data_IF_459474376963
#
_entry.id   IF_459474376963
#
_cell.length_a   1.000
_cell.length_b   1.000
_cell.length_c   1.000
_cell.angle_alpha   90.00
_cell.angle_beta   90.00
_cell.angle_gamma   90.00
#
_symmetry.space_group_name_H-M   'P 1'
#
loop_
_entity.id
_entity.type
_entity.pdbx_description
1 polymer ?
#
# COMPACT_ATOMS: atom_id res chain seq x y z
N UNK A 1 28.67 -18.53 -6.48
CA UNK A 1 28.54 -18.83 -5.56
C UNK A 1 26.94 -18.79 -5.28
N UNK A 2 26.14 -18.42 -5.80
CA UNK A 2 24.26 -18.40 -5.75
C UNK A 2 23.46 -19.40 -6.40
N UNK A 3 24.48 -20.64 -7.19
CA UNK A 3 23.86 -21.69 -7.93
C UNK A 3 23.63 -22.95 -6.95
N UNK A 4 23.96 -23.19 -5.73
CA UNK A 4 23.84 -24.18 -5.00
C UNK A 4 23.07 -24.44 -4.45
N UNK A 5 22.16 -23.74 -4.01
CA UNK A 5 20.54 -23.32 -3.18
C UNK A 5 19.23 -24.35 -3.53
N UNK A 6 19.64 -24.33 -5.05
CA UNK A 6 18.30 -24.53 -6.05
C UNK A 6 18.12 -25.91 -6.49
N UNK A 7 18.86 -26.96 -6.03
CA UNK A 7 18.74 -28.44 -6.43
C UNK A 7 18.30 -29.16 -5.17
N UNK A 8 17.04 -29.21 -5.21
CA UNK A 8 16.60 -30.39 -4.37
C UNK A 8 15.07 -30.82 -5.10
N UNK A 9 14.99 -31.18 -5.93
CA UNK A 9 14.06 -32.92 -6.08
C UNK A 9 12.65 -32.39 -5.62
N UNK A 10 11.80 -31.75 -6.81
CA UNK A 10 10.67 -32.15 -6.30
C UNK A 10 10.28 -33.93 -6.43
N UNK A 11 10.39 -34.22 -5.34
CA UNK A 11 9.60 -35.73 -4.37
C UNK A 11 8.08 -34.94 -4.50
N UNK A 12 7.09 -36.22 -5.97
CA UNK A 12 6.08 -36.80 -6.01
C UNK A 12 5.62 -36.86 -4.77
N UNK A 13 4.97 -36.56 -3.63
CA UNK A 13 4.23 -37.12 -2.75
C UNK A 13 3.25 -38.15 -2.94
N UNK A 14 3.40 -39.21 -1.98
CA UNK A 14 2.13 -40.29 -2.32
C UNK A 14 0.66 -39.36 -1.76
N UNK A 15 -0.21 -40.68 -2.52
CA UNK A 15 -1.84 -39.64 -1.92
C UNK A 15 -2.58 -39.88 -0.68
N UNK A 16 -1.16 -40.97 0.13
CA UNK A 16 -1.87 -40.67 1.60
C UNK A 16 -1.33 -39.60 2.59
N UNK A 17 -0.39 -38.78 2.10
CA UNK A 17 -0.01 -37.56 2.87
C UNK A 17 -0.51 -36.28 2.61
N UNK A 18 -1.75 -36.42 1.91
CA UNK A 18 -2.66 -35.35 1.80
C UNK A 18 -3.61 -35.47 2.48
N UNK A 19 -3.61 -36.62 3.16
CA UNK A 19 -5.23 -36.37 3.81
C UNK A 19 -5.64 -35.76 5.05
N UNK A 20 -4.48 -35.21 5.78
CA UNK A 20 -4.40 -34.38 6.93
C UNK A 20 -4.56 -33.30 7.26
N UNK A 21 -3.96 -32.85 6.05
CA UNK A 21 -4.02 -30.96 5.95
C UNK A 21 -5.57 -30.46 5.33
N UNK A 22 -6.13 -31.61 4.70
CA UNK A 22 -7.29 -31.18 3.99
C UNK A 22 -8.52 -30.54 4.69
N UNK A 23 -8.49 -30.59 5.81
CA UNK A 23 -9.51 -29.51 6.47
C UNK A 23 -9.05 -28.42 6.74
N UNK A 24 -8.96 -27.70 5.99
CA UNK A 24 -8.78 -26.01 6.02
C UNK A 24 -9.21 -25.32 5.11
N UNK A 25 -10.54 -24.62 5.18
CA UNK A 25 -10.79 -23.66 5.30
C UNK A 25 -10.72 -22.70 3.82
N UNK A 26 -12.32 -21.89 4.00
CA UNK A 26 -12.90 -21.05 2.47
C UNK A 26 -12.24 -19.93 2.72
N UNK A 27 -10.60 -19.57 1.71
CA UNK A 27 -10.30 -18.19 2.29
C UNK A 27 -9.50 -17.66 1.19
N UNK A 28 -8.27 -19.02 0.48
CA UNK A 28 -7.99 -18.51 -0.57
C UNK A 28 -8.00 -19.34 -1.75
N UNK A 29 -8.29 -18.99 -2.58
CA UNK A 29 -8.57 -20.06 -3.96
C UNK A 29 -6.79 -20.93 -4.34
N UNK A 30 -6.02 -20.49 -3.70
CA UNK A 30 -4.30 -21.12 -3.65
C UNK A 30 -3.98 -21.09 -2.59
N UNK A 31 -3.97 -21.75 -1.64
CA UNK A 31 -3.00 -22.05 -0.45
C UNK A 31 -1.68 -22.00 -0.44
N UNK A 32 -0.69 -21.86 0.03
CA UNK A 32 0.66 -21.69 -0.32
C UNK A 32 1.08 -22.78 0.28
N UNK A 33 0.24 -23.68 0.95
CA UNK A 33 0.26 -25.02 1.98
C UNK A 33 0.52 -26.53 0.55
N UNK A 34 -0.19 -25.78 -0.25
CA UNK A 34 -0.89 -26.40 -1.69
C UNK A 34 0.80 -26.47 -2.81
N UNK A 35 1.68 -25.25 -2.91
CA UNK A 35 2.77 -25.71 -3.77
C UNK A 35 4.34 -25.17 -3.27
N UNK A 36 4.15 -25.04 -1.72
CA UNK A 36 5.29 -25.17 -1.36
C UNK A 36 5.85 -26.25 -0.58
N UNK A 37 6.54 -26.66 -0.28
CA UNK A 37 7.18 -27.85 0.76
C UNK A 37 7.61 -26.85 1.61
N UNK A 38 6.54 -27.15 2.77
CA UNK A 38 7.27 -25.92 4.26
C UNK A 38 8.03 -26.53 5.28
N UNK A 39 8.54 -27.85 4.57
CA UNK A 39 9.18 -28.72 5.53
C UNK A 39 10.85 -27.84 5.98
N UNK A 40 11.29 -27.41 4.87
CA UNK A 40 12.01 -26.29 5.02
C UNK A 40 12.68 -24.92 5.55
N UNK A 41 11.19 -24.54 6.09
CA UNK A 41 10.89 -23.74 6.67
C UNK A 41 11.16 -23.47 8.10
N UNK A 42 12.19 -22.70 8.88
CA UNK A 42 12.14 -22.66 10.12
C UNK A 42 10.67 -22.62 10.92
N UNK A 43 10.57 -22.83 12.36
CA UNK A 43 9.46 -23.28 13.29
C UNK A 43 8.54 -21.56 13.30
N UNK A 44 9.43 -20.78 13.24
CA UNK A 44 8.95 -19.44 13.16
C UNK A 44 8.10 -19.07 12.39
N UNK A 45 8.76 -19.47 10.73
CA UNK A 45 7.98 -19.22 9.48
C UNK A 45 6.78 -19.96 9.08
N UNK A 46 6.74 -21.20 9.73
CA UNK A 46 5.59 -21.97 9.72
C UNK A 46 4.34 -21.76 10.48
N UNK A 47 4.82 -20.92 11.96
CA UNK A 47 3.94 -20.46 12.48
C UNK A 47 2.96 -19.02 12.19
N UNK A 48 3.74 -18.58 11.72
CA UNK A 48 3.52 -17.00 10.54
C UNK A 48 2.42 -17.63 9.69
N UNK A 49 2.94 -18.20 8.87
CA UNK A 49 1.95 -19.02 7.82
C UNK A 49 0.67 -19.41 7.87
N UNK A 50 0.92 -20.09 9.04
CA UNK A 50 -0.34 -20.51 9.56
C UNK A 50 -1.38 -19.92 10.70
N UNK A 51 -1.00 -18.72 11.14
CA UNK A 51 -1.43 -18.01 11.69
C UNK A 51 -2.28 -16.91 10.77
N UNK A 52 -1.52 -16.39 9.52
CA UNK A 52 -1.78 -15.68 8.60
C UNK A 52 -3.48 -16.51 7.45
N UNK A 53 -3.13 -17.66 7.51
CA UNK A 53 -3.85 -18.45 6.98
C UNK A 53 -5.21 -18.13 7.95
N UNK A 54 -5.14 -18.71 8.99
CA UNK A 54 -5.95 -18.90 9.93
C UNK A 54 -6.78 -18.10 10.79
N UNK A 55 -6.35 -16.91 10.22
CA UNK A 55 -6.78 -15.73 10.43
C UNK A 55 -8.12 -14.97 9.40
N UNK A 56 -9.44 -15.28 10.44
CA UNK A 56 -10.52 -14.99 9.51
C UNK A 56 -10.85 -13.33 9.88
N UNK A 57 -10.74 -12.78 8.95
CA UNK A 57 -11.54 -11.28 8.70
C UNK A 57 -12.92 -10.97 8.03
N UNK A 58 -13.99 -10.25 9.15
CA UNK A 58 -15.46 -10.67 9.05
C UNK A 58 -15.54 -9.47 7.39
N UNK A 59 -16.13 -10.17 6.68
CA UNK A 59 -16.30 -9.37 5.42
C UNK A 59 -17.82 -8.39 5.69
N UNK A 60 -18.61 -8.68 6.65
CA UNK A 60 -19.40 -7.24 6.80
C UNK A 60 -19.37 -6.77 8.56
N UNK A 61 -20.48 -5.95 8.53
CA UNK A 61 -20.34 -5.39 9.48
C UNK A 61 -21.11 -6.30 10.96
N UNK A 62 -22.32 -7.05 10.26
CA UNK A 62 -23.15 -7.66 11.06
C UNK A 62 -22.26 -9.45 11.17
N UNK A 63 -21.53 -9.86 10.74
CA UNK A 63 -20.68 -10.35 11.39
C UNK A 63 -19.23 -10.12 12.25
N UNK A 64 -18.81 -9.05 11.72
CA UNK A 64 -17.46 -8.21 12.96
C UNK A 64 -18.52 -8.09 14.12
N UNK A 65 -19.69 -7.62 14.31
CA UNK A 65 -20.24 -7.37 15.57
C UNK A 65 -20.24 -8.28 16.38
N UNK A 66 -20.17 -9.64 16.13
CA UNK A 66 -20.68 -10.75 16.78
C UNK A 66 -19.28 -10.78 17.96
N UNK A 67 -17.92 -10.81 17.60
CA UNK A 67 -16.54 -10.43 18.50
C UNK A 67 -16.21 -9.15 19.19
N UNK A 68 -16.23 -9.48 19.46
CA UNK A 68 -15.56 -8.39 21.11
C UNK A 68 -14.38 -7.21 20.50
N UNK A 69 -13.34 -8.27 20.24
CA UNK A 69 -12.15 -7.44 19.30
C UNK A 69 -12.51 -6.30 18.47
N UNK A 70 -13.35 -6.91 17.36
CA UNK A 70 -13.81 -5.87 16.01
C UNK A 70 -15.11 -5.08 16.60
N UNK A 71 -15.60 -4.73 17.79
CA UNK A 71 -16.62 -4.11 18.09
C UNK A 71 -15.36 -2.88 18.95
N UNK A 72 -14.60 -3.31 19.52
CA UNK A 72 -13.36 -2.28 20.26
C UNK A 72 -13.23 -1.41 19.22
N UNK A 73 -12.28 -2.25 18.07
CA UNK A 73 -11.63 -1.51 17.12
C UNK A 73 -12.17 -0.42 16.04
N UNK A 74 -13.95 -0.77 15.92
CA UNK A 74 -14.94 0.27 15.45
C UNK A 74 -15.30 1.24 16.04
N UNK A 75 -15.42 0.91 17.85
CA UNK A 75 -15.43 2.12 18.48
C UNK A 75 -14.80 2.79 19.08
N UNK A 76 -13.05 2.83 18.85
CA UNK A 76 -12.01 3.24 18.97
C UNK A 76 -11.65 4.50 17.32
N UNK A 77 -11.94 3.41 16.09
CA UNK A 77 -12.20 4.28 14.86
C UNK A 77 -13.40 5.39 15.28
N UNK A 78 -14.46 5.27 15.88
CA UNK A 78 -15.87 6.13 15.18
C UNK A 78 -15.37 7.31 16.05
N UNK A 79 -14.62 6.86 17.77
CA UNK A 79 -14.15 8.32 18.60
C UNK A 79 -13.00 8.89 17.73
N UNK A 80 -12.09 8.25 17.19
CA UNK A 80 -11.01 9.05 16.31
C UNK A 80 -11.75 9.90 15.33
N UNK A 81 -12.53 9.44 14.33
CA UNK A 81 -12.73 10.15 13.33
C UNK A 81 -14.25 11.76 14.26
N UNK A 82 -14.43 11.13 15.33
CA UNK A 82 -15.22 12.91 16.25
C UNK A 82 -14.05 13.32 16.33
N UNK A 83 -13.20 13.14 17.07
CA UNK A 83 -12.53 13.94 17.95
C UNK A 83 -11.41 14.69 16.68
N UNK A 84 -11.49 13.84 15.62
CA UNK A 84 -10.55 14.61 14.53
C UNK A 84 -11.78 15.69 13.95
N UNK A 85 -12.83 15.70 14.47
CA UNK A 85 -14.28 16.73 13.32
C UNK A 85 -14.22 16.48 12.38
N UNK A 86 -14.08 14.41 12.03
CA UNK A 86 -14.24 14.37 10.56
C UNK A 86 -16.03 14.62 9.86
N UNK A 87 -16.70 15.13 10.23
CA UNK A 87 -18.47 15.17 10.45
C UNK A 87 -18.81 16.01 11.39
N UNK A 88 -19.95 16.70 10.74
CA UNK A 88 -21.25 17.62 11.54
C UNK A 88 -22.22 16.12 11.03
N UNK A 89 -23.36 16.52 11.92
CA UNK A 89 -24.54 15.13 11.99
C UNK A 89 -25.68 16.32 11.34
N UNK A 90 -26.16 15.94 10.21
CA UNK A 90 -27.01 17.10 9.75
C UNK A 90 -28.16 16.10 8.67
N UNK A 91 -28.63 16.89 8.53
CA UNK A 91 -30.01 16.44 7.23
C UNK A 91 -29.84 16.25 5.79
N UNK A 92 -30.01 14.99 5.32
CA UNK A 92 -30.01 14.45 4.15
C UNK A 92 -30.26 15.85 2.87
N UNK A 93 -29.91 16.19 2.40
CA UNK A 93 -30.30 16.98 0.86
C UNK A 93 -30.97 16.31 -0.29
N UNK A 94 -31.95 16.76 -0.95
CA UNK A 94 -32.56 16.07 -1.67
C UNK A 94 -31.17 15.59 -2.92
N UNK A 95 -31.33 13.99 -3.40
CA UNK A 95 -30.19 13.87 -4.46
C UNK A 95 -28.86 13.57 -3.84
N UNK A 96 -28.56 13.87 -2.85
CA UNK A 96 -27.15 13.17 -2.15
C UNK A 96 -27.39 11.92 -1.44
N UNK A 97 -26.67 11.08 -1.94
CA UNK A 97 -26.73 9.69 -1.31
C UNK A 97 -25.69 9.22 -1.48
N UNK A 98 -24.39 8.96 -0.54
CA UNK A 98 -23.00 8.40 -0.60
C UNK A 98 -23.16 7.17 0.82
N UNK A 99 -23.04 6.05 0.56
CA UNK A 99 -22.61 4.54 1.53
C UNK A 99 -21.67 4.93 1.98
N UNK A 100 -21.34 3.99 3.36
CA UNK A 100 -20.11 3.74 3.78
C UNK A 100 -20.16 2.01 4.47
N UNK A 101 -19.21 1.55 4.70
CA UNK A 101 -18.74 0.52 4.83
C UNK A 101 -17.49 -0.13 5.80
N UNK A 102 -17.69 -0.92 6.36
CA UNK A 102 -16.09 -1.58 7.41
C UNK A 102 -15.59 -2.19 6.70
N UNK A 103 -14.00 -1.78 6.94
CA UNK A 103 -13.27 -2.87 6.02
C UNK A 103 -12.53 -3.32 7.49
N UNK A 104 -12.22 -4.20 7.36
CA UNK A 104 -11.25 -5.28 8.31
C UNK A 104 -10.39 -5.82 8.11
N UNK A 105 -8.87 -5.96 9.04
CA UNK A 105 -7.37 -6.00 8.90
C UNK A 105 -6.91 -6.52 10.16
N UNK A 106 -6.76 -7.96 9.73
CA UNK A 106 -5.49 -8.35 11.01
C UNK A 106 -4.41 -7.92 10.63
N UNK A 107 -3.35 -7.52 11.76
CA UNK A 107 -1.46 -7.12 11.56
C UNK A 107 -1.28 -7.57 12.01
N UNK A 108 -0.60 -9.14 11.67
CA UNK A 108 0.98 -9.62 12.44
C UNK A 108 1.91 -9.29 12.94
N UNK A 109 2.50 -9.59 13.63
CA UNK A 109 3.81 -9.46 13.86
C UNK A 109 4.77 -10.29 12.97
N UNK A 110 6.06 -10.42 12.99
CA UNK A 110 7.26 -11.58 11.99
C UNK A 110 7.30 -12.70 12.71
N UNK A 111 6.67 -12.87 13.86
CA UNK A 111 6.57 -13.86 14.55
C UNK A 111 5.09 -15.05 14.48
N UNK A 112 4.15 -14.67 13.72
CA UNK A 112 2.58 -14.69 13.38
C UNK A 112 2.02 -14.49 14.34
N UNK A 113 1.87 -14.07 16.28
CA UNK A 113 1.04 -13.24 16.93
C UNK A 113 0.60 -12.46 16.07
N UNK A 114 -0.96 -12.44 16.46
CA UNK A 114 -1.83 -10.93 15.94
C UNK A 114 -0.87 -9.76 16.81
N UNK A 115 -0.23 -8.71 15.75
CA UNK A 115 -0.23 -7.67 16.33
C UNK A 115 -1.28 -6.79 16.97
N UNK A 116 -2.72 -6.03 15.94
CA UNK A 116 -3.96 -5.81 16.06
C UNK A 116 -4.45 -5.89 15.31
N UNK A 117 -6.01 -5.84 15.66
CA UNK A 117 -7.31 -5.65 15.13
C UNK A 117 -7.31 -4.21 14.37
N UNK A 118 -7.60 -4.09 13.05
CA UNK A 118 -8.20 -2.72 12.60
C UNK A 118 -9.24 -2.78 11.81
N UNK A 119 -9.85 -1.58 11.98
CA UNK A 119 -11.06 -1.21 11.50
C UNK A 119 -11.29 -0.04 11.03
N UNK A 120 -11.58 0.01 9.63
CA UNK A 120 -11.76 1.34 8.74
C UNK A 120 -12.89 1.42 8.64
N UNK A 121 -12.99 2.58 8.55
CA UNK A 121 -14.71 3.54 7.88
C UNK A 121 -14.13 3.88 6.23
N UNK A 122 -14.78 3.45 5.35
CA UNK A 122 -14.71 3.22 4.27
C UNK A 122 -15.93 4.31 3.34
N UNK A 123 -15.62 4.96 2.69
CA UNK A 123 -16.82 5.51 1.92
C UNK A 123 -17.07 5.08 0.71
N UNK A 124 -18.39 5.12 0.26
CA UNK A 124 -18.30 4.11 -1.43
C UNK A 124 -17.91 5.71 -2.26
N UNK A 125 -16.83 5.78 -2.96
CA UNK A 125 -16.35 6.49 -3.87
C UNK A 125 -16.87 6.33 -4.90
N UNK A 126 -17.30 5.16 -5.66
CA UNK A 126 -17.62 4.82 -6.90
C UNK A 126 -19.04 4.92 -6.76
N UNK A 127 -19.80 5.54 -6.15
CA UNK A 127 -20.84 6.49 -6.27
C UNK A 127 -21.24 7.84 -6.24
N UNK A 128 -19.57 8.42 -6.00
CA UNK A 128 -19.35 10.22 -6.13
C UNK A 128 -19.57 10.10 -8.24
N UNK A 129 -20.69 11.30 -7.84
CA UNK A 129 -20.54 12.14 -9.49
C UNK A 129 -19.40 13.25 -9.23
N UNK A 130 -19.07 13.03 -10.71
CA UNK A 130 -18.67 14.36 -11.16
C UNK A 130 -19.10 15.65 -10.98
N UNK A 131 -18.38 16.77 -11.13
CA UNK A 131 -19.01 17.97 -10.82
C UNK A 131 -19.81 17.90 -10.00
N UNK A 132 -21.05 17.30 -9.42
CA UNK A 132 -21.59 17.13 -8.14
C UNK A 132 -21.19 16.82 -6.49
N UNK A 133 -19.72 15.76 -6.64
CA UNK A 133 -19.10 15.30 -5.29
C UNK A 133 -17.93 15.67 -5.33
N UNK A 134 -17.57 15.86 -6.33
CA UNK A 134 -16.22 15.80 -6.68
C UNK A 134 -15.86 16.91 -8.37
N UNK A 135 -14.76 17.55 -7.97
CA UNK A 135 -14.72 18.19 -9.25
C UNK A 135 -13.40 17.75 -10.25
N UNK A 136 -11.95 17.50 -8.91
CA UNK A 136 -10.58 17.19 -9.23
C UNK A 136 -10.73 15.87 -8.33
N UNK A 137 -9.95 15.33 -8.30
CA UNK A 137 -9.19 13.38 -7.73
C UNK A 137 -7.56 13.73 -7.95
N UNK A 138 -6.33 14.50 -8.69
CA UNK A 138 -5.89 14.03 -8.63
C UNK A 138 -5.00 14.62 -8.11
N UNK A 139 -4.32 13.29 -7.47
CA UNK A 139 -3.24 14.41 -6.49
C UNK A 139 -1.33 13.71 -7.31
N UNK A 140 -0.53 14.84 -6.93
CA UNK A 140 0.83 14.16 -7.30
C UNK A 140 1.27 12.59 -6.83
N UNK A 141 1.84 12.29 -7.46
CA UNK A 141 2.23 11.06 -6.87
C UNK A 141 3.93 10.87 -7.55
N UNK A 142 4.90 10.84 -6.96
CA UNK A 142 6.21 10.60 -7.40
C UNK A 142 6.61 9.61 -8.30
N UNK A 143 6.98 9.83 -9.31
CA UNK A 143 7.32 8.72 -10.61
C UNK A 143 8.74 8.13 -10.14
N UNK A 144 8.47 7.25 -10.57
CA UNK A 144 9.72 6.04 -10.75
C UNK A 144 10.80 6.79 -11.19
N UNK A 145 11.12 7.38 -11.75
CA UNK A 145 12.08 8.21 -12.36
C UNK A 145 12.30 9.39 -11.50
N UNK A 146 11.58 9.77 -10.77
CA UNK A 146 12.19 10.52 -9.79
C UNK A 146 12.48 9.74 -8.35
N UNK A 147 12.21 8.83 -8.19
CA UNK A 147 12.87 8.16 -7.10
C UNK A 147 13.95 7.72 -7.43
N UNK A 148 14.49 7.07 -8.24
CA UNK A 148 15.64 6.74 -8.71
C UNK A 148 16.70 7.83 -8.84
N UNK A 149 16.15 9.34 -9.26
CA UNK A 149 17.21 10.50 -9.65
C UNK A 149 17.43 10.72 -7.75
N UNK A 150 16.40 10.93 -6.68
CA UNK A 150 16.41 10.91 -5.71
C UNK A 150 17.29 9.69 -4.83
N UNK A 151 17.41 9.32 -5.17
CA UNK A 151 17.94 8.02 -4.07
C UNK A 151 19.43 7.87 -5.01
N UNK A 152 20.00 8.05 -6.24
CA UNK A 152 20.86 8.28 -6.99
C UNK A 152 21.91 9.61 -6.77
N UNK A 153 21.24 10.64 -5.92
CA UNK A 153 21.80 12.20 -5.93
C UNK A 153 22.09 11.99 -4.20
N UNK A 154 21.32 11.02 -3.52
CA UNK A 154 21.20 10.94 -2.23
C UNK A 154 22.89 10.04 -2.13
N UNK A 155 23.05 9.22 -2.96
CA UNK A 155 24.08 8.19 -2.81
C UNK A 155 25.39 8.91 -2.79
N UNK A 156 25.26 9.90 -4.48
CA UNK A 156 26.68 10.19 -4.83
C UNK A 156 27.20 11.28 -4.23
N UNK A 157 25.96 12.05 -3.72
CA UNK A 157 26.22 13.65 -2.28
C UNK A 157 26.68 12.94 -0.98
N UNK A 158 26.45 11.00 -0.46
CA UNK A 158 26.50 11.20 0.76
C UNK A 158 25.60 11.55 1.74
N UNK A 159 24.12 11.93 1.38
CA UNK A 159 23.22 12.50 1.83
C UNK A 159 22.21 11.16 3.05
N UNK A 160 21.90 11.64 4.14
CA UNK A 160 21.28 10.53 5.11
C UNK A 160 19.74 10.55 3.99
N UNK A 161 19.06 9.74 4.51
CA UNK A 161 17.89 9.09 3.51
C UNK A 161 17.58 8.00 4.68
N UNK A 162 15.86 9.37 5.18
CA UNK A 162 14.94 8.46 5.98
C UNK A 162 13.76 8.64 5.42
N UNK A 163 12.39 8.18 6.33
CA UNK A 163 11.50 7.84 6.04
C UNK A 163 10.16 7.91 6.99
N UNK A 164 9.29 8.49 6.74
CA UNK A 164 7.52 8.91 7.71
C UNK A 164 6.59 8.14 7.27
N UNK A 165 5.99 7.61 8.02
CA UNK A 165 5.06 7.63 7.05
C UNK A 165 3.49 8.28 8.15
N UNK A 166 2.56 8.27 7.53
CA UNK A 166 1.65 9.73 7.91
C UNK A 166 0.48 8.69 8.38
N UNK A 167 0.42 8.64 9.59
CA UNK A 167 -1.01 8.15 10.27
C UNK A 167 -2.29 8.44 9.50
N UNK A 168 -3.04 7.46 8.85
CA UNK A 168 -4.32 8.54 8.19
C UNK A 168 -4.38 9.58 7.82
N UNK A 169 -3.31 9.62 6.71
CA UNK A 169 -2.77 10.49 5.92
C UNK A 169 -4.41 11.31 5.29
N UNK A 170 -5.17 10.50 5.25
CA UNK A 170 -6.29 11.12 4.15
C UNK A 170 -7.31 12.46 5.26
N UNK A 171 -7.66 11.63 6.62
CA UNK A 171 -8.32 11.87 7.36
C UNK A 171 -7.88 13.41 7.85
N UNK A 172 -6.68 14.22 7.57
CA UNK A 172 -5.95 15.70 7.80
C UNK A 172 -6.38 16.12 6.41
N UNK A 173 -6.98 15.92 5.47
CA UNK A 173 -7.17 16.74 4.24
C UNK A 173 -8.76 17.18 4.47
N UNK A 174 -9.09 18.77 4.55
CA UNK A 174 -9.55 19.45 4.46
C UNK A 174 -10.51 19.12 3.37
N UNK A 175 -12.12 18.85 3.00
CA UNK A 175 -12.79 19.13 1.99
C UNK A 175 -13.58 20.46 1.77
N UNK A 176 -13.29 20.39 0.65
CA UNK A 176 -14.34 21.92 0.19
C UNK A 176 -15.72 21.66 -0.55
N UNK A 177 -15.69 20.41 -0.77
CA UNK A 177 -17.38 20.22 -1.64
C UNK A 177 -17.76 19.49 -0.39
N UNK A 178 -19.38 19.72 -0.73
CA UNK A 178 -20.64 19.18 -0.03
C UNK A 178 -20.96 17.80 0.11
N UNK A 179 -20.14 16.99 0.98
CA UNK A 179 -19.93 15.49 0.89
C UNK A 179 -21.04 14.92 2.09
N UNK A 180 -22.12 13.77 1.67
CA UNK A 180 -22.44 13.57 2.72
C UNK A 180 -22.67 11.85 2.82
N UNK A 181 -22.53 11.34 4.06
CA UNK A 181 -22.23 10.09 4.45
C UNK A 181 -23.92 9.19 5.08
N UNK A 182 -24.28 8.24 4.79
CA UNK A 182 -25.10 7.76 5.72
C UNK A 182 -24.03 7.20 6.96
N UNK A 183 -24.86 7.24 8.28
CA UNK A 183 -24.25 7.01 10.08
C UNK A 183 -23.57 5.57 9.44
N UNK A 184 -22.67 5.45 9.63
CA UNK A 184 -22.11 4.37 9.74
C UNK A 184 -22.94 3.13 10.53
N UNK A 185 -23.22 2.01 9.77
CA UNK A 185 -23.50 1.12 10.44
C UNK A 185 -23.53 0.71 11.74
N UNK A 186 -23.85 0.29 12.91
CA UNK A 186 -23.94 -0.03 14.32
C UNK A 186 -23.74 1.67 14.84
N UNK A 187 -23.95 2.60 14.40
CA UNK A 187 -23.69 3.79 15.07
C UNK A 187 -24.83 4.86 14.77
N UNK A 188 -26.23 4.27 14.37
CA UNK A 188 -27.46 5.07 13.96
C UNK A 188 -28.15 5.45 14.53
N UNK A 189 -28.24 6.76 14.51
CA UNK A 189 -29.43 7.20 15.43
C UNK A 189 -30.81 6.32 15.35
N UNK A 190 -31.51 5.97 16.39
CA UNK A 190 -32.87 5.37 16.08
C UNK A 190 -33.87 6.08 15.73
N UNK A 191 -33.99 6.17 14.64
CA UNK A 191 -35.78 7.06 14.15
C UNK A 191 -35.27 8.61 13.95
N UNK A 192 -34.21 8.57 13.62
CA UNK A 192 -33.20 9.19 12.70
C UNK A 192 -33.13 9.68 11.42
N UNK A 193 -33.47 10.40 10.21
CA UNK A 193 -33.20 10.85 8.93
C UNK A 193 -31.79 11.76 9.06
N UNK A 194 -31.13 11.76 9.80
CA UNK A 194 -29.93 12.19 10.18
C UNK A 194 -28.72 11.21 9.53
N UNK A 195 -27.57 12.33 8.71
CA UNK A 195 -26.31 11.88 8.10
C UNK A 195 -25.33 12.57 8.33
N UNK A 196 -23.92 11.91 8.50
CA UNK A 196 -22.84 12.48 8.55
C UNK A 196 -22.39 13.56 7.35
N UNK A 197 -22.47 14.88 7.51
CA UNK A 197 -21.92 15.80 6.77
C UNK A 197 -20.41 15.88 6.97
N UNK A 198 -19.45 15.46 6.00
CA UNK A 198 -18.31 15.37 5.84
C UNK A 198 -17.47 17.13 5.99
N UNK A 199 -16.65 16.85 6.48
CA UNK A 199 -15.53 18.55 7.18
C UNK A 199 -14.27 17.99 6.54
N UNK A 200 -13.72 16.64 6.84
CA UNK A 200 -12.41 16.04 6.30
C UNK A 200 -12.72 15.27 5.46
N UNK A 201 -11.49 14.76 4.91
CA UNK A 201 -11.52 13.66 3.81
C UNK A 201 -11.66 11.98 4.42
N UNK A 202 -12.13 11.30 4.05
CA UNK A 202 -12.20 9.98 4.68
C UNK A 202 -11.62 9.29 3.19
N UNK A 203 -11.27 7.77 3.84
CA UNK A 203 -11.14 6.59 3.34
C UNK A 203 -11.94 6.27 2.04
N UNK A 204 -11.90 5.91 0.69
CA UNK A 204 -12.98 5.91 -0.37
C UNK A 204 -13.65 6.85 -0.85
N UNK A 205 -13.03 8.08 -0.53
CA UNK A 205 -13.49 9.91 -1.91
C UNK A 205 -12.49 9.44 -2.67
N UNK A 206 -12.96 10.05 -4.10
CA UNK A 206 -11.82 9.69 -5.06
C UNK A 206 -11.30 10.88 -4.80
N UNK A 207 -11.01 12.40 -4.10
CA UNK A 207 -10.78 13.65 -3.69
C UNK A 207 -9.60 13.09 -2.66
N UNK A 208 -10.02 12.02 -1.94
CA UNK A 208 -9.00 12.40 -0.60
C UNK A 208 -7.49 12.36 -0.85
N UNK A 209 -6.89 11.67 -1.72
CA UNK A 209 -5.38 12.18 -1.96
C UNK A 209 -5.04 13.40 -2.38
N UNK A 210 -6.00 13.96 -2.98
CA UNK A 210 -6.17 15.80 -3.64
C UNK A 210 -5.91 16.46 -1.83
N UNK A 211 -6.96 16.37 -1.53
CA UNK A 211 -7.08 17.00 -0.10
C UNK A 211 -5.71 16.71 0.54
N UNK A 212 -5.63 15.61 1.05
CA UNK A 212 -4.07 15.01 1.90
C UNK A 212 -3.03 15.75 1.26
N UNK A 213 -2.77 15.39 -0.03
CA UNK A 213 -1.73 16.39 -0.88
C UNK A 213 -1.84 17.71 -0.52
N UNK A 214 -2.67 18.48 -0.84
CA UNK A 214 -2.75 19.88 -0.14
C UNK A 214 -2.32 20.52 0.78
N UNK A 215 -3.23 19.48 1.74
CA UNK A 215 -2.74 19.78 3.38
C UNK A 215 -1.34 19.86 3.30
N UNK A 216 -0.94 18.92 3.17
CA UNK A 216 0.90 18.33 2.78
C UNK A 216 1.87 19.78 2.30
N UNK A 217 1.14 20.09 1.03
CA UNK A 217 1.80 20.56 0.42
C UNK A 217 2.20 22.16 1.20
N UNK A 218 0.70 22.53 1.54
CA UNK A 218 0.75 23.74 2.22
C UNK A 218 1.93 23.98 4.04
N UNK A 219 1.72 22.90 4.57
CA UNK A 219 3.04 22.79 5.45
C UNK A 219 4.04 22.51 4.87
N UNK A 220 4.67 21.80 4.12
CA UNK A 220 5.91 22.00 3.54
C UNK A 220 6.43 23.51 2.62
N UNK A 221 5.21 24.04 2.27
CA UNK A 221 5.62 25.27 1.91
C UNK A 221 5.47 26.28 3.19
N UNK A 222 5.24 26.44 4.04
CA UNK A 222 5.62 27.20 5.38
C UNK A 222 6.63 26.85 6.00
N UNK A 223 7.05 25.77 5.64
CA UNK A 223 8.54 25.29 6.47
C UNK A 223 9.56 25.47 5.94
N UNK A 224 9.16 26.00 4.25
CA UNK A 224 10.22 27.58 3.56
C UNK A 224 10.71 25.75 2.40
N UNK A 225 10.19 24.86 1.89
CA UNK A 225 10.24 24.46 0.77
C UNK A 225 9.99 24.58 -0.53
N UNK A 226 10.49 24.35 -1.42
CA UNK A 226 9.98 24.72 -2.86
C UNK A 226 9.37 23.25 -3.61
N UNK A 227 8.21 23.20 -4.03
CA UNK A 227 7.66 22.20 -5.14
C UNK A 227 8.62 22.41 -6.02
N UNK A 228 8.85 21.22 -6.76
CA UNK A 228 9.40 21.17 -8.22
C UNK A 228 8.33 20.97 -9.56
N UNK A 229 8.97 21.85 -10.48
CA UNK A 229 7.69 21.38 -11.72
C UNK A 229 7.95 20.48 -12.35
N UNK A 230 9.12 19.79 -12.17
CA UNK A 230 9.17 18.77 -13.02
C UNK A 230 8.44 17.37 -12.05
N UNK A 231 8.31 17.29 -11.21
CA UNK A 231 7.59 16.54 -10.15
C UNK A 231 7.13 17.35 -9.05
N UNK A 232 5.85 17.20 -9.39
CA UNK A 232 4.76 17.68 -8.05
C UNK A 232 5.33 17.05 -6.75
N UNK A 233 5.36 15.88 -6.82
CA UNK A 233 5.63 14.81 -5.49
C UNK A 233 7.24 15.53 -5.00
N UNK A 234 7.76 16.04 -5.37
CA UNK A 234 9.30 16.41 -5.14
C UNK A 234 9.49 17.94 -4.20
N UNK A 235 9.93 17.89 -3.28
CA UNK A 235 10.14 19.36 -2.36
C UNK A 235 11.55 19.52 -2.16
N UNK A 236 11.74 20.48 -1.92
CA UNK A 236 13.53 21.12 -1.90
C UNK A 236 13.39 22.30 -0.89
N UNK A 237 14.41 21.85 -0.26
CA UNK A 237 14.56 23.32 0.72
C UNK A 237 16.59 23.39 0.85
N UNK A 238 16.82 24.67 0.18
CA UNK A 238 17.94 25.06 0.55
C UNK A 238 18.31 26.40 1.09
N UNK A 239 18.74 26.48 2.30
CA UNK A 239 18.85 27.62 3.01
C UNK A 239 20.65 27.71 3.46
N UNK A 240 21.35 28.24 3.15
CA UNK A 240 23.00 28.34 3.29
C UNK A 240 23.31 27.22 2.44
N UNK A 241 23.97 26.25 3.58
CA UNK A 241 24.76 25.12 3.09
C UNK A 241 23.76 24.25 3.38
N UNK A 242 22.87 24.22 3.74
CA UNK A 242 21.67 22.89 4.77
C UNK A 242 20.85 23.05 2.91
N UNK A 243 20.85 21.83 2.77
CA UNK A 243 20.02 21.09 1.94
C UNK A 243 18.98 19.75 2.46
N UNK A 244 17.61 20.04 1.92
CA UNK A 244 16.92 19.09 2.50
C UNK A 244 15.96 18.75 1.39
N UNK A 245 15.53 17.61 0.71
CA UNK A 245 14.56 16.89 -0.10
C UNK A 245 13.44 16.28 0.50
N UNK A 246 12.32 16.34 -0.16
CA UNK A 246 11.44 15.40 0.48
C UNK A 246 10.84 14.98 -0.53
N UNK A 247 10.73 13.40 -0.92
CA UNK A 247 9.83 13.06 -2.06
C UNK A 247 8.62 12.02 -1.40
N UNK A 248 6.78 12.89 -2.12
CA UNK A 248 5.68 12.34 -1.78
C UNK A 248 5.65 11.65 -2.31
N UNK A 249 4.80 9.96 -1.41
CA UNK A 249 4.19 9.19 -1.98
C UNK A 249 2.96 8.95 -1.02
N UNK A 250 2.04 9.58 -1.61
CA UNK A 250 0.90 9.34 -0.92
C UNK A 250 0.71 9.35 0.49
N UNK A 251 1.36 8.60 1.80
CA UNK A 251 0.93 8.91 2.97
C UNK A 251 2.96 8.08 3.26
N UNK A 252 3.38 7.83 2.67
CA UNK A 252 4.99 7.94 2.52
C UNK A 252 5.46 8.61 2.45
N UNK A 253 6.73 9.22 2.96
CA UNK A 253 7.85 10.53 2.95
C UNK A 253 9.12 9.65 3.13
N UNK A 254 9.76 10.09 2.47
CA UNK A 254 11.55 9.96 2.04
C UNK A 254 12.06 11.12 2.22
N UNK A 255 12.97 11.59 3.35
CA UNK A 255 13.64 12.84 3.18
C UNK A 255 15.36 12.60 3.33
N UNK A 256 15.39 13.45 2.28
CA UNK A 256 16.94 13.31 1.76
C UNK A 256 17.90 14.52 2.51
N UNK A 257 19.08 14.79 2.83
CA UNK A 257 19.43 15.80 3.14
C UNK A 257 21.35 16.03 4.02
N UNK A 258 21.80 16.80 3.96
CA UNK A 258 23.47 17.01 3.93
C UNK A 258 23.26 17.64 5.38
N UNK A 259 22.28 17.70 6.29
CA UNK A 259 23.06 17.98 7.86
C UNK A 259 21.66 17.58 8.25
N UNK A 260 21.97 16.42 9.84
CA UNK A 260 21.36 15.56 10.19
C UNK A 260 20.28 16.60 11.11
N UNK A 261 20.72 17.27 11.59
CA UNK A 261 20.15 18.44 12.83
C UNK A 261 18.81 18.79 12.12
N UNK A 262 18.90 19.49 11.01
CA UNK A 262 18.17 20.13 9.99
C UNK A 262 17.04 18.80 9.23
N UNK A 263 17.55 17.63 9.20
CA UNK A 263 16.53 16.46 9.58
C UNK A 263 15.30 15.97 10.57
N UNK A 264 15.84 16.42 11.56
CA UNK A 264 15.60 16.01 12.87
C UNK A 264 14.74 17.04 13.37
N UNK A 265 14.96 18.48 13.16
CA UNK A 265 14.17 19.48 13.47
C UNK A 265 12.85 19.44 12.33
N UNK A 266 13.19 18.98 11.13
CA UNK A 266 11.86 18.82 10.13
C UNK A 266 11.42 17.94 10.30
N UNK A 267 11.74 16.42 11.00
CA UNK A 267 10.99 15.60 11.50
C UNK A 267 9.95 15.78 12.82
N UNK A 268 10.64 16.70 13.37
CA UNK A 268 9.46 17.33 14.80
C UNK A 268 8.97 18.18 14.21
N UNK A 269 8.83 19.07 13.55
CA UNK A 269 8.20 19.98 12.82
C UNK A 269 7.00 19.09 12.31
N UNK A 270 7.09 18.01 10.68
CA UNK A 270 6.30 17.32 10.65
C UNK A 270 5.08 16.71 11.44
N UNK A 271 5.58 15.88 12.54
CA UNK A 271 5.47 15.12 13.83
C UNK A 271 4.16 15.80 14.63
N UNK A 272 4.57 17.30 14.76
CA UNK A 272 3.55 18.66 15.04
C UNK A 272 2.33 18.87 14.23
N UNK A 273 2.50 19.40 13.55
CA UNK A 273 1.61 19.41 12.12
C UNK A 273 0.78 18.07 11.98
N UNK A 274 1.18 16.90 11.87
CA UNK A 274 0.32 15.74 11.76
C UNK A 274 0.61 14.30 12.50
N UNK A 275 -0.01 13.81 12.44
CA UNK A 275 0.33 12.26 13.51
C UNK A 275 1.67 11.24 12.38
N UNK A 276 2.71 11.46 12.85
CA UNK A 276 3.25 10.80 11.69
C UNK A 276 4.25 9.65 12.81
N UNK A 277 4.77 8.76 12.06
CA UNK A 277 5.54 7.60 12.40
C UNK A 277 7.15 7.94 11.98
N UNK A 278 7.56 8.03 12.58
CA UNK A 278 9.62 8.33 12.29
C UNK A 278 9.55 6.59 11.67
N UNK A 279 10.09 6.07 10.68
CA UNK A 279 10.86 4.74 10.34
C UNK A 279 12.10 4.77 10.28
N UNK A 280 12.96 5.92 11.10
CA UNK A 280 14.16 6.01 10.50
C UNK A 280 14.87 5.54 9.44
N UNK A 281 16.18 5.32 8.76
CA UNK A 281 16.45 4.75 7.77
C UNK A 281 16.10 4.13 6.88
N UNK A 282 15.86 4.70 5.52
CA UNK A 282 15.25 4.46 4.63
C UNK A 282 15.79 2.34 4.06
N UNK A 283 14.88 1.68 4.68
CA UNK A 283 15.35 0.03 4.50
C UNK A 283 14.33 -0.82 2.77
N UNK A 284 13.04 0.24 2.98
CA UNK A 284 12.32 -0.27 2.03
C UNK A 284 11.11 0.55 1.90
N UNK A 285 10.43 1.00 0.53
CA UNK A 285 9.68 2.06 0.23
C UNK A 285 9.41 1.45 -1.03
N UNK A 286 7.98 1.17 -1.09
CA UNK A 286 6.74 0.93 -2.14
C UNK A 286 7.14 -0.76 -2.44
N UNK A 287 7.39 -1.68 -1.91
CA UNK A 287 7.76 -3.05 -2.10
C UNK A 287 9.39 -3.10 -2.73
N UNK A 288 10.13 -2.28 -2.33
CA UNK A 288 11.72 -2.18 -2.95
C UNK A 288 12.14 -2.42 -1.78
N UNK A 289 13.27 -2.74 -1.01
CA UNK A 289 14.20 -3.36 -0.49
C UNK A 289 15.17 -2.12 -0.66
N UNK A 290 15.96 -1.25 0.48
CA UNK A 290 16.60 -0.56 -0.09
C UNK A 290 18.41 -0.79 1.16
N UNK A 291 19.36 -1.16 0.57
CA UNK A 291 20.21 -1.35 1.78
C UNK A 291 21.50 -0.48 1.05
N UNK A 292 22.17 0.69 2.59
CA UNK A 292 23.10 1.21 2.04
C UNK A 292 24.77 0.83 2.69
N UNK A 293 25.56 0.75 1.72
CA UNK A 293 27.00 1.01 1.90
C UNK A 293 27.92 2.27 1.87
N UNK A 294 29.11 2.25 1.88
CA UNK A 294 30.09 3.23 1.65
C UNK A 294 30.52 3.22 -0.11
N UNK A 295 30.09 2.41 -0.58
CA UNK A 295 29.96 2.44 -1.94
C UNK A 295 28.79 2.41 -2.87
N UNK A 296 27.80 2.49 -2.19
CA UNK A 296 26.54 3.11 -3.07
C UNK A 296 25.27 2.69 -2.25
N UNK A 297 24.22 2.55 -3.28
CA UNK A 297 23.03 2.36 -2.96
C UNK A 297 22.14 1.14 -3.41
N UNK A 298 22.32 -0.46 -2.48
CA UNK A 298 21.35 -1.26 -3.84
C UNK A 298 19.94 -1.61 -3.46
N UNK A 299 19.12 -1.47 -4.39
CA UNK A 299 17.96 -2.14 -4.43
C UNK A 299 17.57 -3.01 -5.01
N UNK A 300 16.46 -4.01 -4.24
CA UNK A 300 16.07 -5.01 -4.79
C UNK A 300 14.62 -5.20 -4.70
N UNK A 301 13.55 -6.01 -5.52
CA UNK A 301 12.13 -6.31 -5.32
C UNK A 301 12.28 -7.67 -5.06
N UNK A 302 12.69 -8.58 -4.41
CA UNK A 302 12.64 -10.16 -3.86
C UNK A 302 10.91 -10.56 -3.43
N UNK A 303 10.95 -9.62 -2.25
CA UNK A 303 9.77 -10.32 -1.79
C UNK A 303 8.31 -9.77 -3.00
N UNK A 304 8.60 -9.16 -3.53
CA UNK A 304 7.76 -8.58 -4.46
C UNK A 304 7.63 -9.49 -6.10
N UNK A 305 8.42 -9.80 -5.64
CA UNK A 305 8.83 -11.21 -7.29
C UNK A 305 8.41 -12.54 -6.72
N UNK A 306 8.64 -12.54 -5.67
CA UNK A 306 7.77 -14.01 -4.87
C UNK A 306 6.61 -13.83 -4.71
N UNK A 307 6.10 -13.09 -4.31
CA UNK A 307 4.53 -12.35 -4.40
C UNK A 307 3.96 -12.66 -6.33
N UNK A 308 4.83 -12.35 -6.93
CA UNK A 308 4.29 -12.25 -8.27
C UNK A 308 4.13 -13.85 -8.55
N UNK A 309 5.63 -14.82 -8.34
CA UNK A 309 5.64 -15.61 -8.38
C UNK A 309 4.23 -16.78 -8.13
N UNK A 310 4.13 -16.56 -6.87
CA UNK A 310 3.18 -16.86 -5.92
C UNK A 310 1.83 -16.98 -6.61
N UNK A 311 1.64 -15.86 -7.07
CA UNK A 311 0.25 -15.35 -7.80
C UNK A 311 -0.02 -16.81 -9.00
N UNK A 312 1.79 -16.45 -9.96
CA UNK A 312 1.61 -17.39 -10.91
C UNK A 312 1.48 -18.51 -10.93
N UNK A 313 1.49 -19.30 -9.47
CA UNK A 313 1.63 -20.78 -9.00
C UNK A 313 3.19 -21.54 -9.70
N UNK A 314 3.79 -20.60 -9.63
CA UNK A 314 5.68 -20.68 -10.26
C UNK A 314 6.38 -20.70 -9.18
N UNK A 315 6.16 -20.39 -8.01
CA UNK A 315 7.34 -20.67 -7.02
C UNK A 315 8.08 -21.98 -6.91
N UNK A 316 7.68 -23.48 -7.49
CA UNK A 316 8.33 -24.21 -7.39
C UNK A 316 8.90 -24.83 -8.68
N UNK A 317 8.44 -23.48 -9.80
CA UNK A 317 9.23 -23.79 -11.39
C UNK A 317 10.86 -23.65 -11.56
N UNK A 318 10.93 -24.49 -12.80
CA UNK A 318 12.48 -25.14 -12.69
C UNK A 318 12.85 -23.20 -13.40
N UNK A 319 13.78 -22.47 -13.03
CA UNK A 319 14.15 -21.01 -13.86
C UNK A 319 14.83 -21.56 -15.30
N UNK A 320 14.16 -20.26 -16.05
CA UNK A 320 14.18 -20.46 -17.52
C UNK A 320 16.02 -19.67 -17.50
N UNK A 321 16.71 -19.75 -18.55
CA UNK A 321 17.61 -19.53 -18.47
C UNK A 321 18.31 -18.38 -19.12
N UNK A 322 16.89 -18.02 -19.66
CA UNK A 322 16.18 -16.36 -20.95
C UNK A 322 14.98 -16.00 -20.26
N UNK A 323 14.62 -14.82 -20.22
CA UNK A 323 13.40 -14.56 -19.99
C UNK A 323 12.50 -14.60 -20.40
N UNK A 324 12.46 -14.83 -22.51
CA UNK A 324 11.86 -14.70 -23.45
C UNK A 324 12.49 -15.78 -24.33
N UNK A 325 11.84 -16.57 -25.24
CA UNK A 325 12.70 -17.26 -26.58
C UNK A 325 12.61 -16.35 -27.73
N UNK A 326 13.20 -16.58 -28.66
CA UNK A 326 13.87 -15.39 -29.65
C UNK A 326 12.77 -15.79 -30.91
N UNK A 327 11.85 -16.46 -30.65
CA UNK A 327 10.91 -17.06 -31.82
C UNK A 327 9.41 -17.54 -30.88
N UNK A 328 9.13 -16.71 -29.95
CA UNK A 328 7.88 -16.55 -29.29
C UNK A 328 6.73 -16.57 -29.95
N UNK A 329 7.02 -16.46 -31.33
CA UNK A 329 5.54 -16.28 -31.90
C UNK A 329 4.21 -15.66 -31.26
N UNK A 330 4.76 -14.96 -30.61
CA UNK A 330 3.17 -13.76 -29.88
C UNK A 330 2.85 -12.80 -30.95
N UNK A 331 1.59 -12.95 -31.74
CA UNK A 331 1.65 -12.37 -32.75
C UNK A 331 -0.24 -11.38 -32.30
N UNK A 332 -0.32 -10.42 -32.73
CA UNK A 332 -1.28 -9.62 -32.06
C UNK A 332 -3.32 -10.01 -32.47
N UNK A 333 -3.12 -10.94 -33.07
CA UNK A 333 -4.23 -11.72 -33.93
C UNK A 333 -4.69 -12.65 -33.71
N UNK A 334 -3.91 -13.79 -33.12
CA UNK A 334 -3.99 -15.35 -33.05
C UNK A 334 -4.13 -15.70 -31.51
N UNK A 335 -5.71 -16.45 -31.84
CA UNK A 335 -6.18 -16.69 -30.50
C UNK A 335 -7.22 -16.43 -30.10
N UNK A 336 -8.20 -17.69 -29.09
CA UNK A 336 -9.58 -16.77 -28.40
C UNK A 336 -9.52 -15.55 -27.48
N UNK A 337 -10.10 -14.84 -27.11
CA UNK A 337 -10.12 -13.70 -26.29
C UNK A 337 -9.95 -14.63 -25.31
N UNK A 338 -9.24 -14.22 -24.32
CA UNK A 338 -9.04 -14.66 -22.61
C UNK A 338 -10.36 -14.40 -21.96
N UNK A 339 -10.97 -15.80 -21.23
CA UNK A 339 -12.12 -15.66 -20.27
C UNK A 339 -11.71 -14.23 -19.10
N UNK A 340 -10.91 -14.23 -18.46
CA UNK A 340 -10.63 -13.24 -17.45
C UNK A 340 -9.48 -11.99 -18.15
N UNK A 341 -9.63 -11.29 -18.74
CA UNK A 341 -8.36 -10.25 -19.43
C UNK A 341 -8.22 -9.29 -18.09
N UNK A 342 -8.23 -9.31 -17.09
CA UNK A 342 -8.38 -8.27 -16.52
C UNK A 342 -6.93 -9.14 -15.33
N UNK A 343 -7.09 -10.41 -15.37
CA UNK A 343 -6.08 -11.13 -14.46
C UNK A 343 -4.71 -11.06 -15.60
N UNK A 344 -4.52 -11.12 -16.45
CA UNK A 344 -3.81 -11.02 -17.50
C UNK A 344 -3.10 -9.49 -17.50
N UNK A 345 -4.21 -8.33 -17.62
CA UNK A 345 -3.73 -7.33 -17.36
C UNK A 345 -2.83 -6.83 -16.08
N UNK A 346 -3.06 -7.39 -15.21
CA UNK A 346 -2.64 -6.94 -13.34
C UNK A 346 -1.32 -7.88 -13.70
N UNK A 347 -1.02 -8.90 -13.80
CA UNK A 347 0.40 -9.18 -14.13
C UNK A 347 0.92 -9.03 -14.69
N UNK A 348 0.56 -8.47 -16.44
CA UNK A 348 1.81 -7.48 -17.01
C UNK A 348 1.85 -6.05 -16.00
N UNK A 349 1.16 -5.39 -15.49
CA UNK A 349 1.30 -4.44 -14.55
C UNK A 349 2.59 -4.40 -13.21
N UNK A 350 1.77 -5.61 -12.74
CA UNK A 350 3.13 -6.09 -12.09
C UNK A 350 4.58 -6.56 -12.25
N UNK A 351 4.46 -6.70 -13.68
CA UNK A 351 5.85 -6.82 -14.12
C UNK A 351 6.45 -5.87 -14.69
N UNK A 352 5.57 -4.71 -15.57
CA UNK A 352 6.22 -3.72 -15.46
C UNK A 352 6.63 -2.74 -14.34
N UNK A 353 6.24 -2.97 -13.15
CA UNK A 353 6.82 -2.51 -11.68
C UNK A 353 7.97 -3.29 -11.35
N UNK A 354 7.97 -4.27 -12.04
CA UNK A 354 9.42 -5.21 -11.62
C UNK A 354 10.66 -4.58 -12.23
N UNK A 355 10.40 -4.04 -13.18
CA UNK A 355 11.37 -3.85 -14.03
C UNK A 355 12.04 -2.43 -13.67
N UNK A 356 11.45 -1.94 -12.49
CA UNK A 356 11.59 -0.81 -11.66
C UNK A 356 13.40 -1.74 -11.46
N UNK A 357 13.55 -2.79 -10.44
CA UNK A 357 15.08 -3.14 -10.11
C UNK A 357 15.37 -3.63 -11.31
N UNK A 358 14.52 -5.08 -12.04
CA UNK A 358 15.34 -5.48 -12.89
C UNK A 358 15.05 -5.02 -14.27
N UNK A 359 15.64 -4.31 -14.98
CA UNK A 359 15.10 -3.31 -16.06
C UNK A 359 15.77 -4.34 -17.25
N UNK A 360 16.37 -5.34 -17.07
CA UNK A 360 16.99 -6.76 -18.19
C UNK A 360 15.20 -7.60 -18.82
N UNK A 361 14.27 -7.33 -18.09
CA UNK A 361 12.90 -8.00 -18.63
C UNK A 361 12.15 -6.56 -19.03
N UNK A 362 12.74 -5.39 -19.05
CA UNK A 362 11.81 -5.01 -19.99
C UNK A 362 11.06 -4.59 -21.26
N UNK A 363 11.93 -5.70 -22.02
CA UNK A 363 12.06 -5.84 -23.85
C UNK A 363 10.52 -6.75 -23.43
N UNK A 364 10.96 -8.06 -22.26
CA UNK A 364 10.11 -9.09 -22.74
C UNK A 364 8.32 -8.71 -22.33
N UNK A 365 8.30 -7.93 -21.18
CA UNK A 365 7.36 -7.47 -20.46
C UNK A 365 6.74 -6.42 -21.29
N UNK A 366 7.08 -5.40 -22.31
CA UNK A 366 7.04 -4.91 -23.23
C UNK A 366 6.25 -5.67 -24.63
N UNK A 367 6.98 -6.62 -25.09
CA UNK A 367 6.17 -7.93 -25.95
C UNK A 367 4.78 -8.08 -25.08
N UNK A 368 5.14 -8.56 -24.14
CA UNK A 368 3.40 -8.46 -23.62
C UNK A 368 2.34 -7.68 -23.17
N UNK A 369 2.94 -6.51 -23.25
CA UNK A 369 1.52 -5.83 -23.18
C UNK A 369 1.44 -5.33 -24.22
#
# INVERSE_FOLDING_TARGET
RLSEYVTHTARTLSPSTRSSMAQCLPGTPYPIAHYVNCDNFSMRHRQFLAAITSGHEPVSFSEAVKDERWRDVMQREIQALQHNGTWEISYLPPNKKVGCKWVFKIKYKSDGTVERYKARLVIFGNHQVEGIDFTKTFAPVAKMVTVRVFLAVAAAKQWELHQMDVHNAFLHGDLQEEVYMRMPPGFQITGSKKVCRLRKSLYGLKQAPRCWFAKLSTALKEYGFHQSYSDYSLFTLQHKDVRLNVLVYVDDLIISGNDHEAIVKFKSYLSDCFHMKDLGILKYFLGVEVARNSDGIFMCQRKYALDILSEAGLLGAKPASVPLEQQHRLALVNGQPLDDPERYRRLVGRLIYLCFTRPELSYCVHVLS
#
